data_IF_491891837287
#
_entry.id   IF_491891837287
#
_cell.length_a   1.000
_cell.length_b   1.000
_cell.length_c   1.000
_cell.angle_alpha   90.00
_cell.angle_beta   90.00
_cell.angle_gamma   90.00
#
_symmetry.space_group_name_H-M   'P 1'
#
loop_
_entity.id
_entity.type
_entity.pdbx_description
1 polymer ?
#
# COMPACT_ATOMS: atom_id res chain seq x y z
N UNK A 1 -11.70 -5.22 12.93
CA UNK A 1 -10.52 -4.51 12.83
C UNK A 1 -10.04 -4.53 11.77
N UNK A 2 -9.69 -3.38 11.22
CA UNK A 2 -9.62 -3.33 9.44
C UNK A 2 -9.13 -4.22 8.69
N UNK A 3 -8.04 -4.96 9.14
CA UNK A 3 -7.26 -6.01 8.31
C UNK A 3 -8.22 -7.51 8.18
N UNK A 4 -8.67 -8.05 9.44
CA UNK A 4 -9.76 -9.13 9.92
C UNK A 4 -11.03 -8.36 8.79
N UNK A 5 -11.35 -7.27 8.89
CA UNK A 5 -12.61 -6.76 7.58
C UNK A 5 -12.26 -7.10 6.51
N UNK A 6 -11.28 -6.74 5.90
CA UNK A 6 -10.40 -6.71 4.79
C UNK A 6 -10.29 -8.32 4.15
N UNK A 7 -9.59 -9.15 4.79
CA UNK A 7 -9.67 -10.45 5.00
C UNK A 7 -10.91 -10.62 4.67
N UNK A 8 -11.90 -10.89 5.74
CA UNK A 8 -13.06 -11.10 5.38
C UNK A 8 -13.79 -10.94 4.01
N UNK A 9 -13.63 -9.85 3.57
CA UNK A 9 -14.24 -9.19 2.30
C UNK A 9 -13.22 -10.05 1.35
N UNK A 10 -11.85 -10.49 1.00
CA UNK A 10 -11.40 -11.04 -0.01
C UNK A 10 -12.06 -12.12 0.11
N UNK A 11 -11.75 -13.03 1.04
CA UNK A 11 -12.27 -14.65 1.28
C UNK A 11 -14.22 -14.88 0.76
N UNK A 12 -14.65 -13.81 1.05
CA UNK A 12 -16.23 -13.94 0.20
C UNK A 12 -16.09 -13.76 -1.51
N UNK A 13 -15.02 -12.45 -1.50
CA UNK A 13 -14.79 -12.78 -3.25
C UNK A 13 -14.33 -13.68 -3.82
N UNK A 14 -13.69 -14.58 -3.18
CA UNK A 14 -12.54 -15.93 -3.88
C UNK A 14 -13.97 -16.77 -3.57
N UNK A 15 -14.88 -16.92 -2.89
CA UNK A 15 -15.00 -18.02 -2.37
C UNK A 15 -16.87 -17.72 -3.46
N UNK A 16 -16.78 -16.48 -4.10
CA UNK A 16 -18.38 -16.47 -4.92
C UNK A 16 -17.55 -15.95 -6.21
N UNK A 17 -16.85 -16.26 -6.06
CA UNK A 17 -15.57 -16.42 -7.71
C UNK A 17 -16.00 -17.95 -8.05
N UNK A 18 -16.46 -17.89 -9.64
CA UNK A 18 -16.77 -19.26 -9.93
C UNK A 18 -15.72 -18.73 -11.49
N UNK A 19 -15.12 -19.56 -11.68
CA UNK A 19 -14.30 -19.31 -12.86
C UNK A 19 -13.05 -21.00 -12.60
N UNK A 20 -12.81 -21.40 -13.57
CA UNK A 20 -12.00 -22.55 -14.20
C UNK A 20 -10.55 -22.09 -13.14
N UNK A 21 -9.65 -22.83 -12.45
CA UNK A 21 -8.89 -22.21 -11.52
C UNK A 21 -8.38 -23.41 -11.22
N UNK A 22 -7.30 -24.20 -11.46
CA UNK A 22 -6.16 -25.06 -11.29
C UNK A 22 -4.83 -25.24 -10.99
N UNK A 23 -4.12 -25.74 -10.15
CA UNK A 23 -2.79 -25.67 -9.81
C UNK A 23 -2.63 -26.63 -8.94
N UNK A 24 -1.36 -27.19 -8.74
CA UNK A 24 -1.31 -28.38 -8.00
C UNK A 24 -1.12 -27.99 -6.55
N UNK A 25 -1.55 -29.14 -5.60
CA UNK A 25 -2.02 -29.16 -4.37
C UNK A 25 -0.52 -27.86 -3.61
N UNK A 26 0.62 -28.50 -3.79
CA UNK A 26 1.54 -28.35 -3.60
C UNK A 26 2.06 -26.26 -3.98
N UNK A 27 1.48 -25.35 -5.04
CA UNK A 27 1.37 -24.25 -5.59
C UNK A 27 0.51 -23.64 -4.22
N UNK A 28 -0.14 -24.48 -3.38
CA UNK A 28 -1.24 -23.28 -2.59
C UNK A 28 -0.51 -22.12 -1.71
N UNK A 29 0.33 -22.09 -1.51
CA UNK A 29 1.08 -21.23 -0.68
C UNK A 29 1.53 -19.77 -1.93
N UNK A 30 2.01 -20.02 -2.85
CA UNK A 30 2.54 -19.27 -3.79
C UNK A 30 0.94 -18.75 -4.29
N UNK A 31 0.11 -19.38 -4.35
CA UNK A 31 -1.32 -18.87 -4.86
C UNK A 31 -2.16 -18.08 -4.17
N UNK A 32 -1.82 -18.49 -2.72
CA UNK A 32 -2.77 -17.43 -1.88
C UNK A 32 -1.76 -15.80 -1.49
N UNK A 33 -0.57 -16.13 -1.56
CA UNK A 33 0.59 -14.77 -1.69
C UNK A 33 0.01 -14.12 -2.61
N UNK A 34 -0.51 -14.38 -3.45
CA UNK A 34 -0.06 -13.72 -5.09
C UNK A 34 -1.51 -13.25 -5.07
N UNK A 35 -2.65 -13.70 -3.95
CA UNK A 35 -4.01 -13.60 -4.15
C UNK A 35 -4.29 -12.20 -3.03
N UNK A 36 -3.57 -12.25 -2.25
CA UNK A 36 -3.62 -11.32 -0.95
C UNK A 36 -2.76 -9.92 -1.28
N UNK A 37 -1.81 -10.43 -2.34
CA UNK A 37 -0.51 -8.83 -2.87
C UNK A 37 -1.05 -7.63 -2.65
N UNK A 38 -2.33 -7.85 -4.05
CA UNK A 38 -2.79 -6.59 -4.19
C UNK A 38 -3.62 -5.86 -2.80
N UNK A 39 -4.16 -6.39 -1.55
CA UNK A 39 -4.78 -5.89 -0.99
C UNK A 39 -3.89 -5.04 0.07
N UNK A 40 -5.15 -3.57 -0.07
CA UNK A 40 -4.04 -3.15 0.94
C UNK A 40 -5.18 -2.49 1.87
N UNK A 41 -4.99 -2.86 3.30
CA UNK A 41 -5.68 -2.23 4.69
C UNK A 41 -5.57 -0.97 4.58
N UNK A 42 -6.28 0.54 4.41
CA UNK A 42 -6.33 1.46 5.01
C UNK A 42 -6.91 1.85 6.54
N UNK A 43 -6.19 2.06 7.13
CA UNK A 43 -6.66 2.14 8.74
C UNK A 43 -8.06 3.05 8.99
N UNK A 44 -8.82 2.69 9.57
CA UNK A 44 -9.81 3.39 9.34
C UNK A 44 -10.04 4.96 10.30
N UNK A 45 -8.87 5.49 10.87
CA UNK A 45 -8.60 6.13 11.88
C UNK A 45 -6.94 6.81 11.82
N UNK A 46 -6.98 8.12 11.19
CA UNK A 46 -5.73 8.49 11.24
C UNK A 46 -5.27 8.88 12.50
N UNK A 47 -3.83 8.60 13.00
CA UNK A 47 -3.79 8.32 14.63
C UNK A 47 -4.00 9.73 15.23
N UNK A 48 -3.87 10.69 14.28
CA UNK A 48 -4.10 12.31 15.67
C UNK A 48 -4.73 13.09 14.81
N UNK A 49 -5.63 14.05 14.47
CA UNK A 49 -6.34 14.55 13.54
C UNK A 49 -5.36 16.26 13.66
N UNK A 50 -4.24 16.09 14.65
CA UNK A 50 -3.08 17.67 14.14
C UNK A 50 -2.03 17.54 13.51
N UNK A 51 -1.99 15.72 13.16
CA UNK A 51 -0.73 15.11 12.32
C UNK A 51 -1.32 14.99 11.32
N UNK A 52 -0.42 15.02 10.24
CA UNK A 52 -0.79 14.87 8.73
C UNK A 52 0.24 14.17 8.32
N UNK A 53 0.79 13.11 7.58
CA UNK A 53 1.99 12.78 6.68
C UNK A 53 1.57 13.18 5.28
N UNK A 54 2.49 14.10 4.29
CA UNK A 54 1.97 13.86 3.01
C UNK A 54 4.03 13.54 2.18
N UNK A 55 3.39 13.54 1.08
CA UNK A 55 4.61 13.16 0.48
C UNK A 55 5.17 14.70 -0.03
N UNK A 56 6.24 14.63 -0.61
CA UNK A 56 6.97 16.01 -1.39
C UNK A 56 6.10 17.04 -2.03
N UNK A 57 5.05 16.15 -2.94
CA UNK A 57 4.52 17.28 -3.70
C UNK A 57 3.11 17.69 -3.05
N UNK A 58 2.42 16.89 -2.33
CA UNK A 58 1.28 17.51 -1.65
C UNK A 58 1.77 18.37 -0.69
N UNK A 59 3.07 18.14 0.00
CA UNK A 59 3.29 19.06 1.34
C UNK A 59 3.62 20.47 0.48
N UNK A 60 3.87 20.94 -0.88
CA UNK A 60 4.20 22.06 -1.19
C UNK A 60 2.46 22.54 -1.50
N UNK A 61 1.56 21.94 -1.33
CA UNK A 61 0.11 22.55 -1.36
C UNK A 61 -0.41 22.55 -0.39
N UNK A 62 -0.02 22.97 1.00
CA UNK A 62 -0.35 22.87 2.39
C UNK A 62 0.03 24.10 3.04
N UNK A 63 -0.37 24.56 3.78
CA UNK A 63 -0.53 25.83 4.59
C UNK A 63 -0.57 25.36 6.20
N UNK A 64 0.77 25.13 7.12
CA UNK A 64 0.80 24.53 8.09
C UNK A 64 1.94 25.70 9.10
N UNK A 65 1.30 25.84 10.46
CA UNK A 65 1.42 26.74 11.24
C UNK A 65 3.46 25.63 11.74
N UNK A 66 3.55 24.44 11.59
CA UNK A 66 4.62 23.59 11.64
C UNK A 66 5.10 22.82 10.61
N UNK A 67 5.79 22.93 9.85
CA UNK A 67 6.37 21.17 8.70
C UNK A 67 8.28 20.73 9.85
N UNK A 68 7.49 19.61 9.33
CA UNK A 68 8.83 19.00 9.96
C UNK A 68 9.08 17.45 8.47
N UNK A 69 10.49 18.12 7.86
CA UNK A 69 10.88 17.42 6.88
C UNK A 69 12.11 16.27 7.46
N UNK A 70 11.62 15.14 7.24
CA UNK A 70 12.14 13.72 6.87
C UNK A 70 12.94 13.85 5.92
N UNK A 71 14.12 12.62 6.19
CA UNK A 71 14.26 12.11 4.59
C UNK A 71 15.43 13.10 3.91
N UNK A 72 15.75 13.75 4.26
CA UNK A 72 17.15 14.84 4.45
C UNK A 72 18.66 14.18 3.87
N UNK A 73 19.03 13.08 4.05
CA UNK A 73 19.70 12.00 3.84
C UNK A 73 20.45 11.78 2.62
N UNK A 74 21.72 11.87 2.52
CA UNK A 74 22.73 11.48 1.47
C UNK A 74 22.13 10.44 0.86
N UNK A 75 22.14 10.29 -0.10
CA UNK A 75 21.51 9.13 -0.90
C UNK A 75 19.94 8.81 -1.20
N UNK A 76 19.24 9.22 -0.28
CA UNK A 76 17.87 9.37 -0.22
C UNK A 76 17.57 10.83 -0.97
N UNK A 77 18.06 11.76 -0.77
CA UNK A 77 17.85 13.18 -0.72
C UNK A 77 19.08 14.13 -1.67
N UNK A 78 18.96 14.58 -2.84
CA UNK A 78 18.04 14.72 -3.46
C UNK A 78 17.65 12.98 -4.37
N UNK A 79 15.89 13.09 -4.62
CA UNK A 79 16.10 11.82 -5.28
C UNK A 79 16.87 11.73 -6.98
N UNK A 80 17.45 10.83 -6.90
CA UNK A 80 18.18 10.64 -8.41
C UNK A 80 16.81 10.32 -9.95
N UNK A 81 16.74 11.03 -10.58
CA UNK A 81 15.97 10.63 -11.42
C UNK A 81 16.48 9.09 -12.05
N UNK A 82 15.65 8.05 -11.55
CA UNK A 82 15.63 6.70 -12.02
C UNK A 82 15.63 7.18 -13.83
N UNK A 83 16.24 6.72 -14.71
CA UNK A 83 16.34 6.19 -15.83
C UNK A 83 15.22 5.23 -16.15
N UNK A 84 14.25 5.12 -16.92
CA UNK A 84 13.37 4.11 -17.10
C UNK A 84 14.15 2.60 -18.12
N UNK A 85 14.31 2.29 -17.69
CA UNK A 85 14.95 1.02 -18.40
C UNK A 85 14.33 0.96 -19.81
N UNK A 86 13.50 1.54 -20.29
CA UNK A 86 12.11 0.66 -21.33
C UNK A 86 12.05 2.03 -22.03
N UNK A 87 12.76 3.57 -21.70
CA UNK A 87 12.54 4.54 -22.55
C UNK A 87 14.35 5.25 -23.11
#
# INVERSE_FOLDING_TARGET
GDAGEKLAELLRGLVAASVPFAFAAAEWPDVMDALIAPETVKPAQGTDRNIAIWGALEARLQSVDTLVIGGLNEGVWPRKPESDRFI
#
